data_IF_558892255414
#
_entry.id   IF_558892255414
#
_cell.length_a   1.000
_cell.length_b   1.000
_cell.length_c   1.000
_cell.angle_alpha   90.00
_cell.angle_beta   90.00
_cell.angle_gamma   90.00
#
_symmetry.space_group_name_H-M   'P 1'
#
loop_
_entity.id
_entity.type
_entity.pdbx_description
1 polymer ?
#
# COMPACT_ATOMS: atom_id res chain seq x y z
N UNK A 1 -0.78 -5.81 18.28
CA UNK A 1 -0.53 -7.02 19.34
C UNK A 1 0.39 -7.95 18.88
N UNK A 2 -0.12 -9.04 17.54
CA UNK A 2 1.05 -9.75 17.41
C UNK A 2 2.08 -9.07 16.66
N UNK A 3 1.86 -8.17 15.70
CA UNK A 3 3.31 -7.29 15.25
C UNK A 3 4.42 -6.61 16.25
N UNK A 4 3.39 -6.02 17.17
CA UNK A 4 4.33 -5.15 18.19
C UNK A 4 4.93 -6.73 19.61
N UNK A 5 4.26 -7.42 19.14
CA UNK A 5 4.61 -8.94 20.16
C UNK A 5 6.15 -9.63 19.54
N UNK A 6 5.91 -9.14 18.27
CA UNK A 6 7.08 -10.20 17.64
C UNK A 6 8.16 -8.93 17.65
N UNK A 7 8.39 -7.66 17.65
CA UNK A 7 9.22 -6.79 17.50
C UNK A 7 9.24 -6.25 16.57
N UNK A 8 8.06 -5.58 16.02
CA UNK A 8 8.05 -5.42 14.41
C UNK A 8 7.34 -4.07 14.36
N UNK A 9 8.03 -3.45 13.81
CA UNK A 9 7.70 -1.88 13.47
C UNK A 9 6.28 -2.08 12.59
N UNK A 10 5.74 -1.13 12.60
CA UNK A 10 4.53 -0.86 11.72
C UNK A 10 3.77 0.73 11.44
N UNK A 11 3.16 0.75 10.45
CA UNK A 11 2.43 1.68 10.08
C UNK A 11 1.41 1.30 9.25
N UNK A 12 0.13 1.81 9.84
CA UNK A 12 -1.14 1.14 9.17
C UNK A 12 -2.12 2.75 9.23
N UNK A 13 -3.01 2.58 7.69
CA UNK A 13 -3.80 4.27 7.63
C UNK A 13 -5.20 3.28 8.03
N UNK A 14 -5.61 4.29 8.72
CA UNK A 14 -7.33 4.18 9.86
C UNK A 14 -8.11 5.37 8.88
N UNK A 15 -9.49 5.12 8.77
CA UNK A 15 -10.19 6.15 8.66
C UNK A 15 -10.14 7.11 9.11
N UNK A 16 -10.11 8.72 9.00
CA UNK A 16 -10.16 9.80 9.75
C UNK A 16 -11.50 9.94 10.22
N UNK A 17 -11.34 9.97 11.37
CA UNK A 17 -12.90 10.58 12.04
C UNK A 17 -14.44 9.81 11.69
N UNK A 18 -15.44 10.32 12.12
CA UNK A 18 -16.59 10.05 12.02
C UNK A 18 -16.95 8.60 12.56
N UNK A 19 -18.40 8.59 12.25
CA UNK A 19 -19.11 6.86 12.34
C UNK A 19 -18.46 6.06 11.89
N UNK A 20 -18.25 4.79 12.65
CA UNK A 20 -17.48 3.37 11.95
C UNK A 20 -15.77 3.81 12.17
N UNK A 21 -15.46 4.61 12.43
CA UNK A 21 -13.97 5.04 12.48
C UNK A 21 -13.32 4.39 13.94
N UNK A 22 -12.14 4.21 13.33
CA UNK A 22 -11.47 3.35 14.96
C UNK A 22 -10.87 4.25 15.97
N UNK A 23 -10.49 5.35 14.98
CA UNK A 23 -9.86 6.69 15.76
C UNK A 23 -11.12 7.40 16.55
N UNK A 24 -12.41 7.50 16.28
CA UNK A 24 -13.90 7.83 16.80
C UNK A 24 -13.86 7.49 17.92
N UNK A 25 -13.63 6.13 18.47
CA UNK A 25 -13.36 5.47 20.16
C UNK A 25 -12.45 6.34 21.25
N UNK A 26 -11.62 6.92 20.08
CA UNK A 26 -10.01 7.57 21.04
C UNK A 26 -10.24 9.09 21.59
N UNK A 27 -9.62 9.19 22.65
CA UNK A 27 -9.33 10.23 23.41
C UNK A 27 -8.06 11.03 22.48
N UNK A 28 -8.42 12.09 21.61
CA UNK A 28 -7.59 12.37 20.16
C UNK A 28 -7.65 13.75 20.74
N UNK A 29 -6.59 14.65 20.60
CA UNK A 29 -6.72 16.22 20.35
C UNK A 29 -7.87 16.62 19.59
N UNK A 30 -8.05 17.78 20.01
CA UNK A 30 -9.24 18.43 18.75
C UNK A 30 -8.39 19.12 17.97
N UNK A 31 -7.92 18.86 17.51
CA UNK A 31 -6.86 19.70 16.26
C UNK A 31 -6.74 19.14 15.11
N UNK A 32 -6.39 19.82 13.93
CA UNK A 32 -6.57 19.43 12.39
C UNK A 32 -4.96 18.36 12.20
N UNK A 33 -4.20 18.73 12.84
CA UNK A 33 -3.20 17.97 12.65
C UNK A 33 -2.46 17.39 14.16
N UNK A 34 -1.98 16.18 14.60
CA UNK A 34 -1.85 15.91 15.54
C UNK A 34 -0.51 14.64 15.74
N UNK A 35 -0.04 14.62 16.72
CA UNK A 35 1.13 13.37 17.04
C UNK A 35 1.04 13.18 18.32
N UNK A 36 -0.02 11.99 18.77
CA UNK A 36 -0.80 11.77 20.21
C UNK A 36 0.15 10.47 20.58
N UNK A 37 0.54 10.01 21.73
CA UNK A 37 0.93 8.33 22.32
C UNK A 37 -0.57 8.25 22.75
N UNK A 38 -0.76 6.81 22.30
CA UNK A 38 -2.02 6.21 22.66
C UNK A 38 -1.68 5.03 23.86
N UNK A 39 -2.26 4.71 24.94
CA UNK A 39 -2.44 3.77 25.54
C UNK A 39 -4.17 3.13 25.54
N UNK A 40 -4.27 2.09 25.02
CA UNK A 40 -4.89 1.14 25.29
C UNK A 40 -5.60 -0.20 25.61
N UNK A 41 -6.37 0.00 26.73
CA UNK A 41 -6.17 -1.58 27.40
C UNK A 41 -7.09 -2.43 26.90
N UNK A 42 -7.19 -3.33 26.29
CA UNK A 42 -7.77 -4.47 26.07
C UNK A 42 -8.13 -5.39 27.37
N UNK A 43 -9.78 -5.83 27.18
CA UNK A 43 -10.29 -6.19 27.89
C UNK A 43 -11.44 -7.57 27.59
N UNK A 44 -11.86 -8.91 28.05
CA UNK A 44 -12.89 -9.41 28.18
C UNK A 44 -13.98 -9.45 29.45
N UNK A 45 -13.60 -7.95 30.53
CA UNK A 45 -14.31 -8.12 31.77
C UNK A 45 -14.75 -7.05 30.74
N UNK A 46 -16.49 -7.04 32.00
CA UNK A 46 -17.76 -6.22 31.76
C UNK A 46 -17.87 -5.46 33.10
N UNK A 47 -17.26 -5.34 34.49
CA UNK A 47 -17.43 -4.99 35.32
C UNK A 47 -17.41 -3.73 35.50
N UNK A 48 -18.49 -2.82 36.28
CA UNK A 48 -19.05 -1.04 36.56
C UNK A 48 -17.77 -0.69 35.93
N UNK A 49 -16.80 -0.38 36.64
CA UNK A 49 -15.49 -0.15 36.43
C UNK A 49 -14.93 0.41 35.49
N UNK A 50 -15.40 -1.01 34.25
CA UNK A 50 -14.50 -0.62 32.98
C UNK A 50 -15.43 -0.13 32.22
N UNK A 51 -16.66 -0.63 32.36
CA UNK A 51 -17.94 0.14 31.89
C UNK A 51 -17.92 1.66 31.55
N UNK A 52 -17.89 1.64 33.44
CA UNK A 52 -17.17 3.29 33.50
C UNK A 52 -16.25 4.73 33.04
N UNK A 53 -15.03 3.61 31.94
CA UNK A 53 -14.06 4.00 31.75
C UNK A 53 -13.95 3.96 30.06
N UNK A 54 -14.99 4.13 29.29
CA UNK A 54 -14.97 3.43 28.06
C UNK A 54 -13.36 4.13 27.41
N UNK A 55 -12.88 5.08 27.41
CA UNK A 55 -11.65 5.55 26.60
C UNK A 55 -10.90 5.07 26.88
N UNK A 56 -10.55 4.04 28.12
CA UNK A 56 -9.13 3.85 28.75
C UNK A 56 -9.68 2.35 28.23
N UNK A 57 -10.82 1.81 28.82
CA UNK A 57 -10.88 0.40 28.73
C UNK A 57 -11.72 0.00 27.07
N UNK A 58 -11.15 -1.00 26.30
CA UNK A 58 -11.87 -1.29 25.06
C UNK A 58 -12.20 -2.93 25.62
N UNK A 59 -13.71 -3.21 25.31
CA UNK A 59 -13.56 -4.62 25.11
C UNK A 59 -13.66 -5.12 24.17
N UNK A 60 -13.25 -6.76 24.23
CA UNK A 60 -12.99 -7.57 22.99
C UNK A 60 -14.03 -8.54 23.79
N UNK A 61 -14.89 -8.94 22.61
CA UNK A 61 -15.71 -10.66 22.67
C UNK A 61 -14.93 -11.61 22.63
N UNK A 62 -15.54 -12.88 23.61
CA UNK A 62 -14.64 -13.83 23.76
C UNK A 62 -14.69 -14.81 22.58
N UNK A 63 -15.84 -14.47 21.40
CA UNK A 63 -15.41 -14.67 19.91
C UNK A 63 -14.64 -14.09 19.15
N UNK A 64 -14.11 -13.20 19.36
CA UNK A 64 -13.23 -12.58 18.82
C UNK A 64 -11.90 -13.09 19.02
N UNK A 65 -10.89 -14.12 18.62
CA UNK A 65 -9.62 -14.19 18.31
C UNK A 65 -8.98 -13.34 19.02
N UNK A 66 -8.28 -13.63 20.00
CA UNK A 66 -6.99 -12.52 20.47
C UNK A 66 -6.07 -13.78 21.61
N UNK A 67 -4.89 -13.91 20.80
CA UNK A 67 -4.08 -14.66 21.48
C UNK A 67 -3.16 -14.24 23.03
N UNK A 68 -3.65 -13.30 23.02
CA UNK A 68 -2.93 -12.67 24.41
C UNK A 68 -3.78 -12.32 25.87
N UNK A 69 -5.02 -12.66 25.51
CA UNK A 69 -6.53 -11.93 26.36
C UNK A 69 -7.20 -13.21 26.76
N UNK A 70 -6.72 -13.80 28.43
CA UNK A 70 -7.87 -14.96 28.74
C UNK A 70 -8.86 -14.00 29.75
N UNK A 71 -9.59 -15.14 30.49
CA UNK A 71 -10.40 -14.56 31.70
C UNK A 71 -9.70 -14.73 33.11
N UNK A 72 -8.82 -15.31 32.58
CA UNK A 72 -8.33 -16.65 34.47
C UNK A 72 -6.81 -15.67 34.44
N UNK A 73 -6.04 -15.61 33.83
CA UNK A 73 -4.69 -15.21 34.22
C UNK A 73 -4.60 -13.43 33.15
N UNK A 74 -4.30 -13.93 31.71
CA UNK A 74 -5.00 -12.72 30.97
C UNK A 74 -5.72 -11.64 30.76
N UNK A 75 -6.12 -11.09 32.04
CA UNK A 75 -7.46 -10.62 31.55
C UNK A 75 -7.19 -8.90 31.51
N UNK A 76 -5.80 -8.58 31.06
CA UNK A 76 -5.38 -7.04 30.57
C UNK A 76 -4.88 -6.89 29.44
N UNK A 77 -4.84 -6.17 28.42
CA UNK A 77 -3.34 -6.66 27.35
C UNK A 77 -3.51 -4.71 27.28
N UNK A 78 -2.16 -4.63 27.40
CA UNK A 78 -2.29 -2.86 27.08
C UNK A 78 -1.16 -2.70 25.55
N UNK A 79 -1.97 -1.93 24.98
CA UNK A 79 -1.73 -1.74 23.78
C UNK A 79 -0.99 -0.26 23.94
N UNK A 80 0.20 0.03 23.21
CA UNK A 80 0.77 1.51 23.49
C UNK A 80 1.02 1.44 21.67
N UNK A 81 0.44 2.83 21.09
CA UNK A 81 0.66 3.15 19.76
C UNK A 81 0.62 4.35 19.88
N UNK A 82 1.34 5.10 18.56
CA UNK A 82 1.32 6.42 18.51
C UNK A 82 -0.48 6.78 17.24
N UNK A 83 -0.85 7.95 17.53
CA UNK A 83 -1.90 7.85 16.20
C UNK A 83 -1.24 9.51 15.65
N UNK A 84 -1.32 9.38 14.26
CA UNK A 84 -0.44 10.78 14.18
C UNK A 84 -1.54 11.08 12.41
N UNK A 85 -2.11 12.29 13.03
CA UNK A 85 -2.93 13.26 11.88
C UNK A 85 -2.13 14.34 11.09
N UNK A 86 -2.56 14.60 9.52
CA UNK A 86 -1.85 15.31 8.86
C UNK A 86 -2.52 15.80 7.05
N UNK A 87 -2.24 16.32 7.21
CA UNK A 87 -2.74 17.11 5.55
C UNK A 87 -2.52 16.35 5.02
N UNK A 88 -2.71 16.10 3.46
CA UNK A 88 -2.35 16.05 2.47
C UNK A 88 -2.63 16.80 1.43
N UNK A 89 -4.03 17.31 1.27
CA UNK A 89 -3.74 18.56 0.59
C UNK A 89 -5.02 19.89 1.97
N UNK A 90 -5.19 20.65 1.03
CA UNK A 90 -5.93 22.13 1.82
C UNK A 90 -7.22 21.33 2.48
N UNK A 91 -8.19 20.41 1.66
CA UNK A 91 -8.79 19.95 2.70
C UNK A 91 -9.19 18.67 2.79
N UNK A 92 -8.03 17.72 2.87
CA UNK A 92 -8.01 16.20 3.13
C UNK A 92 -6.64 15.90 4.20
N UNK A 93 -7.00 15.22 4.75
CA UNK A 93 -6.03 14.88 6.34
C UNK A 93 -6.22 12.81 6.30
N UNK A 94 -5.10 12.33 6.39
CA UNK A 94 -5.26 10.93 6.98
C UNK A 94 -4.69 10.69 8.36
N UNK A 95 -5.43 9.66 8.73
CA UNK A 95 -4.76 9.30 10.06
C UNK A 95 -4.22 7.99 9.97
N UNK A 96 -3.17 7.83 10.48
CA UNK A 96 -2.21 6.64 10.78
C UNK A 96 -1.70 6.21 12.32
N UNK A 97 -1.93 4.99 12.30
CA UNK A 97 -1.54 4.44 13.37
C UNK A 97 -0.53 3.30 13.34
N UNK A 98 0.83 3.94 14.50
CA UNK A 98 2.02 3.19 14.22
C UNK A 98 2.75 3.25 15.65
N UNK A 99 3.78 2.13 15.52
CA UNK A 99 4.63 2.23 16.78
C UNK A 99 5.93 2.46 16.56
N UNK A 100 6.42 3.20 15.22
CA UNK A 100 7.71 3.86 15.23
C UNK A 100 8.20 4.96 15.98
N UNK A 101 9.02 4.91 16.78
CA UNK A 101 9.56 6.01 17.77
C UNK A 101 9.73 7.30 17.00
N UNK A 102 9.13 7.58 18.13
CA UNK A 102 8.75 9.60 17.68
C UNK A 102 10.43 10.56 17.21
N UNK A 103 11.53 10.31 17.76
CA UNK A 103 12.56 10.73 17.73
C UNK A 103 13.34 10.41 16.21
N UNK A 104 13.06 9.39 15.61
CA UNK A 104 13.46 8.40 14.08
C UNK A 104 12.31 9.25 12.99
N UNK A 105 11.17 8.85 13.63
CA UNK A 105 9.84 9.04 12.42
C UNK A 105 9.09 10.48 12.88
N UNK A 106 9.56 11.79 12.93
CA UNK A 106 8.47 12.60 13.21
C UNK A 106 7.45 12.85 12.21
N UNK A 107 6.57 13.60 11.62
CA UNK A 107 4.99 13.61 11.13
C UNK A 107 6.12 13.71 9.66
N UNK A 108 7.13 14.29 9.83
CA UNK A 108 7.99 14.91 8.00
C UNK A 108 8.02 13.25 7.65
N UNK A 109 8.73 12.62 8.52
CA UNK A 109 9.28 11.15 7.76
C UNK A 109 7.83 10.40 7.71
N UNK A 110 7.32 10.43 8.50
CA UNK A 110 6.11 9.65 8.15
C UNK A 110 5.31 9.86 6.81
N UNK A 111 5.27 11.26 6.64
CA UNK A 111 4.65 11.93 5.35
C UNK A 111 5.48 10.87 4.25
N UNK A 112 6.65 10.88 4.36
CA UNK A 112 7.35 10.05 3.22
C UNK A 112 7.26 9.26 3.17
N UNK A 113 7.13 8.44 4.27
CA UNK A 113 6.89 6.70 4.31
C UNK A 113 5.66 6.25 3.93
N UNK A 114 4.53 6.95 4.10
CA UNK A 114 3.45 7.39 3.66
C UNK A 114 3.34 7.07 2.02
N UNK A 115 4.05 8.27 1.43
CA UNK A 115 4.55 8.59 -0.39
C UNK A 115 4.97 7.53 -0.70
N UNK A 116 5.98 6.62 -0.08
CA UNK A 116 6.14 5.80 -0.64
C UNK A 116 5.42 4.20 -0.91
N UNK A 117 4.62 3.87 0.06
CA UNK A 117 3.09 3.56 -0.83
C UNK A 117 2.54 3.60 -1.50
N UNK A 118 2.65 4.60 -1.77
CA UNK A 118 2.09 4.76 -3.59
C UNK A 118 2.85 4.15 -4.47
N UNK A 119 3.81 3.72 -4.53
CA UNK A 119 5.06 3.26 -5.19
C UNK A 119 4.33 1.80 -5.39
N UNK A 120 4.05 1.02 -4.49
CA UNK A 120 3.72 -0.15 -4.21
C UNK A 120 2.48 -0.60 -5.31
N UNK A 121 1.54 0.96 -5.13
CA UNK A 121 -0.44 0.95 -5.87
C UNK A 121 0.31 0.24 -7.47
N UNK A 122 1.53 1.45 -7.51
CA UNK A 122 1.52 1.74 -8.92
C UNK A 122 2.49 0.25 -9.52
N UNK A 123 3.09 -0.45 -8.67
CA UNK A 123 3.75 -1.60 -9.58
C UNK A 123 2.41 -2.81 -9.51
N UNK A 124 1.54 -2.70 -8.40
CA UNK A 124 0.48 -3.46 -8.72
C UNK A 124 -0.42 -3.60 -9.87
N UNK A 125 -0.30 -2.24 -10.38
CA UNK A 125 -1.14 -1.60 -11.39
C UNK A 125 -0.22 -1.89 -12.68
N UNK A 126 0.50 -2.27 -12.66
CA UNK A 126 1.78 -2.57 -13.77
C UNK A 126 1.59 -4.24 -13.79
N UNK A 127 1.62 -4.77 -12.63
CA UNK A 127 2.06 -6.17 -12.56
C UNK A 127 0.62 -6.97 -13.13
N UNK A 128 -0.70 -5.88 -12.77
CA UNK A 128 -2.17 -6.34 -13.46
C UNK A 128 -2.38 -6.06 -14.80
N UNK A 129 -1.59 -4.91 -15.17
CA UNK A 129 -2.07 -4.50 -16.43
C UNK A 129 -1.02 -4.88 -17.54
N UNK A 130 -0.08 -4.53 -17.37
CA UNK A 130 1.19 -4.39 -18.24
C UNK A 130 1.82 -5.87 -18.78
N UNK A 131 2.28 -6.56 -17.12
CA UNK A 131 2.34 -7.61 -17.13
C UNK A 131 1.58 -9.17 -17.59
N UNK A 132 -0.40 -8.57 -17.22
CA UNK A 132 -1.21 -9.08 -17.30
C UNK A 132 -1.74 -10.09 -15.87
N UNK A 133 -1.20 -10.18 -15.11
CA UNK A 133 -1.59 -10.94 -14.42
C UNK A 133 -3.32 -11.17 -13.82
N UNK A 134 -3.71 -10.04 -14.33
CA UNK A 134 -5.55 -10.62 -14.01
C UNK A 134 -5.90 -11.46 -15.32
N UNK A 135 -5.25 -12.25 -16.01
CA UNK A 135 -5.83 -12.50 -17.39
C UNK A 135 -5.01 -14.37 -17.02
N UNK A 136 -5.68 -15.09 -16.94
CA UNK A 136 -4.81 -16.50 -16.56
C UNK A 136 -5.57 -17.23 -17.89
N UNK A 137 -4.86 -18.32 -18.10
CA UNK A 137 -5.38 -19.41 -19.43
C UNK A 137 -5.44 -20.55 -19.24
N UNK A 138 -5.84 -21.30 -17.80
CA UNK A 138 -5.91 -22.10 -16.73
C UNK A 138 -6.82 -22.05 -15.71
N UNK A 139 -7.48 -23.38 -15.43
CA UNK A 139 -8.49 -23.30 -14.65
C UNK A 139 -8.48 -24.39 -13.40
N UNK A 140 -7.17 -24.66 -13.45
CA UNK A 140 -6.68 -25.50 -12.09
C UNK A 140 -5.74 -24.49 -11.41
N UNK A 141 -6.10 -24.68 -9.94
CA UNK A 141 -5.32 -23.94 -9.39
C UNK A 141 -3.97 -23.78 -9.29
N UNK A 142 -3.06 -25.21 -9.21
CA UNK A 142 -1.55 -25.51 -9.41
C UNK A 142 -1.21 -24.59 -10.61
N UNK A 143 -1.61 -24.57 -11.74
CA UNK A 143 -1.36 -24.21 -12.81
C UNK A 143 -1.82 -22.81 -12.59
N UNK A 144 -2.62 -22.21 -12.14
CA UNK A 144 -2.84 -20.81 -11.74
C UNK A 144 -1.74 -20.19 -11.31
N UNK A 145 -1.34 -20.63 -10.43
CA UNK A 145 -0.40 -20.85 -9.05
C UNK A 145 0.81 -20.62 -10.06
N UNK A 146 1.37 -21.47 -10.49
CA UNK A 146 2.31 -21.54 -11.96
C UNK A 146 2.56 -20.12 -12.59
N UNK A 147 1.09 -20.09 -13.47
CA UNK A 147 0.89 -18.55 -13.89
C UNK A 147 1.09 -17.29 -13.19
N UNK A 148 0.85 -17.16 -11.92
CA UNK A 148 1.58 -15.80 -11.27
C UNK A 148 2.44 -15.96 -10.86
N UNK A 149 3.19 -16.96 -10.66
CA UNK A 149 5.12 -17.50 -10.48
C UNK A 149 5.72 -16.92 -11.74
N UNK A 150 5.10 -17.30 -12.94
CA UNK A 150 5.85 -16.93 -14.05
C UNK A 150 5.81 -15.61 -14.34
N UNK A 151 4.52 -14.85 -14.00
CA UNK A 151 4.14 -13.31 -14.35
C UNK A 151 5.05 -12.58 -13.45
N UNK A 152 5.16 -13.19 -11.86
CA UNK A 152 6.71 -12.01 -11.06
C UNK A 152 7.35 -12.48 -11.15
N UNK A 153 8.45 -13.34 -11.98
CA UNK A 153 9.59 -13.69 -12.05
C UNK A 153 9.45 -12.74 -13.65
N UNK A 154 9.00 -12.26 -14.95
CA UNK A 154 8.92 -11.62 -15.69
C UNK A 154 8.63 -10.23 -15.26
N UNK A 155 8.06 -10.02 -14.49
CA UNK A 155 7.82 -8.23 -13.77
C UNK A 155 9.35 -8.08 -13.15
N UNK A 156 9.55 -9.30 -12.21
CA UNK A 156 11.41 -8.52 -11.55
C UNK A 156 12.14 -8.57 -12.94
N UNK A 157 12.19 -9.36 -13.88
CA UNK A 157 12.80 -9.51 -14.91
C UNK A 157 12.98 -8.10 -15.71
N UNK A 158 11.86 -7.61 -15.91
CA UNK A 158 11.51 -6.58 -16.59
C UNK A 158 12.70 -5.04 -15.72
N UNK A 159 12.10 -5.20 -13.95
CA UNK A 159 12.39 -4.04 -13.25
C UNK A 159 14.05 -3.83 -13.22
N UNK A 160 14.96 -5.40 -13.39
CA UNK A 160 16.11 -5.50 -13.42
C UNK A 160 16.34 -4.89 -14.28
N UNK A 161 15.78 -5.25 -15.90
CA UNK A 161 16.92 -4.36 -16.68
C UNK A 161 16.29 -2.90 -16.73
N UNK A 162 15.10 -2.36 -16.39
CA UNK A 162 14.53 -0.74 -16.40
C UNK A 162 15.98 -0.41 -15.05
N UNK A 163 15.99 -0.97 -14.14
CA UNK A 163 16.84 -0.65 -13.61
C UNK A 163 18.20 -0.01 -13.76
N UNK A 164 19.05 -0.75 -14.85
CA UNK A 164 20.12 -0.62 -15.89
C UNK A 164 19.85 0.87 -16.68
N UNK A 165 18.83 1.09 -16.59
CA UNK A 165 18.82 2.04 -17.81
C UNK A 165 18.99 3.46 -17.52
N UNK A 166 20.05 4.31 -17.91
CA UNK A 166 20.02 5.41 -17.24
C UNK A 166 19.27 6.50 -18.31
N UNK A 167 18.16 7.11 -17.67
CA UNK A 167 17.65 7.91 -17.96
C UNK A 167 18.50 9.37 -18.08
N UNK A 168 19.02 10.01 -19.42
CA UNK A 168 19.49 11.23 -19.84
C UNK A 168 18.66 11.99 -19.60
N UNK A 169 18.81 13.19 -18.77
CA UNK A 169 17.49 14.25 -18.51
C UNK A 169 18.16 14.99 -20.10
N UNK A 170 16.90 15.84 -20.87
CA UNK A 170 17.25 16.46 -21.85
C UNK A 170 17.39 17.63 -21.23
N UNK A 171 17.24 18.94 -21.62
CA UNK A 171 17.20 20.69 -21.41
C UNK A 171 16.26 21.16 -21.73
N UNK A 172 15.10 20.63 -21.68
CA UNK A 172 13.55 20.89 -22.24
C UNK A 172 13.09 21.48 -21.21
N UNK A 173 11.47 21.77 -21.39
CA UNK A 173 10.46 21.81 -20.58
C UNK A 173 10.19 20.55 -19.12
N UNK A 174 9.91 19.76 -19.38
CA UNK A 174 9.59 18.29 -18.88
C UNK A 174 10.87 17.63 -18.86
N UNK A 175 10.84 17.03 -17.07
CA UNK A 175 11.76 16.07 -16.69
C UNK A 175 11.20 14.53 -17.03
N UNK A 176 12.02 13.97 -17.66
CA UNK A 176 11.20 12.50 -18.34
C UNK A 176 11.62 10.84 -17.25
N UNK A 177 10.48 10.46 -17.51
CA UNK A 177 10.42 9.43 -16.66
C UNK A 177 10.20 7.87 -17.69
N UNK A 178 10.45 6.70 -17.15
CA UNK A 178 10.78 5.52 -18.55
C UNK A 178 8.42 5.30 -18.60
N UNK A 179 9.14 4.72 -19.57
CA UNK A 179 7.84 4.51 -19.98
C UNK A 179 7.22 3.12 -19.86
N UNK A 180 7.00 2.28 -17.99
CA UNK A 180 7.19 1.26 -18.52
C UNK A 180 6.32 0.33 -18.82
N UNK A 181 5.03 0.36 -19.32
CA UNK A 181 4.12 -0.32 -20.36
C UNK A 181 5.33 -0.60 -21.46
N UNK A 182 5.67 0.36 -22.23
CA UNK A 182 6.54 0.10 -23.12
C UNK A 182 7.81 -0.15 -23.40
N UNK A 183 8.26 -0.53 -21.75
CA UNK A 183 9.95 -1.41 -21.44
C UNK A 183 9.36 -2.90 -21.15
N UNK A 184 8.23 -3.00 -20.37
CA UNK A 184 7.84 -4.26 -20.54
C UNK A 184 7.50 -5.25 -21.84
N UNK A 185 6.74 -4.35 -22.48
CA UNK A 185 6.66 -5.00 -24.11
C UNK A 185 7.95 -5.64 -24.43
N UNK A 186 9.17 -4.60 -24.94
CA UNK A 186 10.45 -4.47 -25.29
C UNK A 186 11.01 -5.37 -24.65
N UNK A 187 11.27 -5.75 -23.04
CA UNK A 187 11.10 -7.43 -22.54
C UNK A 187 10.80 -8.22 -23.10
N UNK A 188 9.46 -8.27 -23.24
CA UNK A 188 8.84 -9.55 -23.81
C UNK A 188 9.31 -10.16 -25.38
N UNK A 189 9.52 -9.16 -25.91
CA UNK A 189 9.32 -9.27 -27.23
C UNK A 189 11.08 -9.61 -27.59
N UNK A 190 12.17 -9.56 -27.02
CA UNK A 190 13.47 -10.07 -26.39
C UNK A 190 13.48 -11.19 -25.59
N UNK A 191 12.80 -11.86 -25.05
CA UNK A 191 12.47 -13.04 -24.92
C UNK A 191 11.92 -13.61 -25.41
N UNK A 192 11.23 -13.35 -26.48
CA UNK A 192 10.88 -14.10 -27.87
C UNK A 192 11.83 -14.77 -28.87
N UNK A 193 12.81 -13.52 -28.59
CA UNK A 193 13.92 -13.58 -29.89
C UNK A 193 13.38 -12.80 -31.02
N UNK A 194 12.45 -11.99 -31.17
CA UNK A 194 11.15 -11.30 -31.77
C UNK A 194 12.45 -10.14 -32.18
N UNK A 195 13.22 -9.47 -31.38
CA UNK A 195 14.11 -8.52 -31.82
C UNK A 195 15.70 -9.37 -31.99
N UNK A 196 16.00 -9.25 -33.00
CA UNK A 196 17.82 -9.48 -33.37
C UNK A 196 18.28 -8.37 -32.76
N UNK A 197 19.52 -8.52 -32.21
CA UNK A 197 19.90 -7.92 -31.08
C UNK A 197 20.30 -6.41 -31.29
N UNK A 198 19.29 -5.33 -30.54
CA UNK A 198 19.50 -4.15 -30.70
C UNK A 198 19.71 -3.93 -28.87
N UNK A 199 20.34 -2.83 -28.47
CA UNK A 199 21.00 -2.91 -26.92
C UNK A 199 19.17 -2.75 -26.34
N UNK A 200 18.66 -4.00 -25.68
CA UNK A 200 17.58 -3.15 -24.87
C UNK A 200 17.21 -1.80 -23.99
N UNK A 201 18.19 -1.67 -23.52
CA UNK A 201 18.63 -0.37 -22.70
C UNK A 201 18.16 0.46 -23.37
N UNK A 202 18.98 0.79 -24.35
CA UNK A 202 18.84 2.17 -25.77
C UNK A 202 17.40 1.82 -26.32
N UNK A 203 16.79 0.61 -26.21
CA UNK A 203 15.51 1.10 -26.65
C UNK A 203 14.28 1.64 -25.57
N UNK A 204 14.94 1.34 -24.51
CA UNK A 204 14.11 1.81 -23.76
C UNK A 204 13.95 3.72 -23.48
N UNK A 205 15.11 3.53 -23.20
CA UNK A 205 15.56 4.71 -23.63
C UNK A 205 14.97 5.67 -24.48
N UNK A 206 14.86 5.33 -25.69
CA UNK A 206 14.03 6.05 -26.48
C UNK A 206 12.83 6.13 -26.15
N UNK A 207 12.35 5.78 -25.65
CA UNK A 207 11.00 5.47 -25.49
C UNK A 207 10.34 6.14 -23.53
N UNK A 208 10.58 7.21 -23.33
CA UNK A 208 10.37 8.11 -22.38
C UNK A 208 9.34 8.75 -22.40
N UNK A 209 8.57 9.28 -21.28
CA UNK A 209 7.20 10.00 -21.29
C UNK A 209 8.20 11.31 -20.27
N UNK A 210 7.14 12.67 -20.50
CA UNK A 210 7.18 13.37 -19.92
C UNK A 210 6.42 13.53 -18.20
N UNK A 211 6.83 14.03 -17.01
CA UNK A 211 6.40 14.26 -16.45
C UNK A 211 5.69 15.68 -16.26
N UNK A 212 4.54 15.82 -15.79
CA UNK A 212 3.77 17.12 -15.75
C UNK A 212 3.62 16.68 -14.73
N UNK A 213 3.97 17.98 -13.31
CA UNK A 213 3.42 18.41 -12.14
C UNK A 213 2.17 18.94 -12.27
N UNK A 214 1.43 19.12 -11.48
CA UNK A 214 -0.18 19.32 -11.42
C UNK A 214 -1.28 19.03 -12.21
N UNK A 215 -0.91 17.88 -12.75
CA UNK A 215 -1.99 17.33 -14.04
C UNK A 215 -2.82 16.47 -12.99
N UNK A 216 -4.18 17.29 -12.74
CA UNK A 216 -5.43 16.48 -12.25
C UNK A 216 -5.94 16.14 -13.78
N UNK A 217 -7.22 14.93 -14.02
CA UNK A 217 -8.04 14.46 -15.06
C UNK A 217 -8.66 13.90 -13.84
N UNK A 218 -10.37 14.45 -14.27
CA UNK A 218 -11.16 13.72 -13.15
C UNK A 218 -11.41 12.45 -13.67
N UNK A 219 -11.70 11.50 -12.61
CA UNK A 219 -11.48 9.98 -12.86
C UNK A 219 -12.82 10.17 -13.40
N UNK A 220 -13.11 9.73 -14.85
CA UNK A 220 -14.05 9.25 -15.43
C UNK A 220 -15.06 7.29 -14.82
N UNK A 221 -15.29 8.02 -13.67
CA UNK A 221 -15.80 6.49 -13.31
C UNK A 221 -16.99 5.68 -14.84
N UNK A 222 -16.55 4.92 -15.11
CA UNK A 222 -17.84 4.26 -15.74
C UNK A 222 -18.11 2.73 -15.50
N UNK A 223 -19.32 2.36 -15.54
CA UNK A 223 -19.49 1.35 -14.98
C UNK A 223 -19.03 -0.40 -15.04
N UNK A 224 -18.67 -0.91 -14.48
CA UNK A 224 -17.75 -2.40 -15.19
C UNK A 224 -18.65 -2.88 -16.41
N UNK A 225 -18.67 -2.87 -17.01
CA UNK A 225 -18.82 -3.74 -18.66
C UNK A 225 -18.49 -5.32 -18.22
N UNK A 226 -19.11 -6.17 -18.92
CA UNK A 226 -18.97 -7.87 -19.35
C UNK A 226 -17.49 -7.90 -20.06
N UNK A 227 -16.45 -8.22 -19.37
CA UNK A 227 -15.34 -8.44 -19.86
C UNK A 227 -15.89 -9.66 -20.99
N UNK A 228 -15.61 -9.48 -22.41
CA UNK A 228 -16.57 -10.89 -23.61
C UNK A 228 -15.02 -11.62 -23.34
N UNK A 229 -15.56 -13.29 -23.17
CA UNK A 229 -14.36 -13.81 -23.03
C UNK A 229 -13.10 -13.96 -24.38
N UNK A 230 -13.52 -13.32 -25.65
CA UNK A 230 -12.37 -13.23 -26.34
C UNK A 230 -10.85 -12.40 -26.33
N UNK A 231 -11.92 -11.28 -25.14
CA UNK A 231 -10.34 -11.00 -24.28
C UNK A 231 -9.39 -11.08 -23.54
N UNK A 232 -9.69 -12.81 -23.39
CA UNK A 232 -9.16 -13.70 -22.43
C UNK A 232 -7.82 -13.74 -22.68
N UNK A 233 -7.74 -13.81 -24.03
CA UNK A 233 -6.82 -15.12 -25.21
C UNK A 233 -5.25 -13.83 -25.82
N UNK A 234 -5.87 -12.93 -25.74
CA UNK A 234 -4.35 -11.86 -25.39
C UNK A 234 -3.29 -11.28 -24.69
#
# INVERSE_FOLDING_TARGET
>A
AHVQEKGMYYLIRVKDGGGGSMTGSFDLPDENEFDHDMQLILTRKQTKDVKAKPKKFKFIAKSSPFDYLDLYDKKFYTLNFRVVRFAISEDSYESIITNLPKEDFPVEEIKKVYAMRWGIETSFRELKYAIGLCCFHSKKMEYIMQEIYARLILYNYCELITMHVIIQQKGTKHVYQMNYTIAIHICRYFLRNDISPPDVETLIQKNLLPVRPGRSDPRKVKPKSAVSFLYRVA
#
